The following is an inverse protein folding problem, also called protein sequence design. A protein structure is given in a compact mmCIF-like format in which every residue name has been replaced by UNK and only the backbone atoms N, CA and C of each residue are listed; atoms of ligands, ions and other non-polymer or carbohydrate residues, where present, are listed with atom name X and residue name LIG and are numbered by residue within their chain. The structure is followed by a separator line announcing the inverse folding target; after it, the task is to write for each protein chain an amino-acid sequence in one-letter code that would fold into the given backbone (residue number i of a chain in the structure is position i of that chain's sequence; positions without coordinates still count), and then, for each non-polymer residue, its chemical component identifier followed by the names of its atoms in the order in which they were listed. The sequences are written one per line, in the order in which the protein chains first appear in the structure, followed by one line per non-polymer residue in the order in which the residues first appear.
data_IF_575289153101
#
_entry.id   IF_575289153101
#
_cell.length_a   1.000
_cell.length_b   1.000
_cell.length_c   1.000
_cell.angle_alpha   90.00
_cell.angle_beta   90.00
_cell.angle_gamma   90.00
#
_symmetry.space_group_name_H-M   'P 1'
#
loop_
_entity.id
_entity.type
_entity.pdbx_description
1 polymer ?
#
# COMPACT_ATOMS: atom_id res chain seq x y z
N UNK A 1 -1.68 -14.83 8.86
CA UNK A 1 -1.28 -14.34 9.45
C UNK A 1 0.79 -13.14 9.60
N UNK A 2 1.29 -13.77 9.05
CA UNK A 2 2.75 -13.14 8.79
C UNK A 2 3.20 -12.61 7.86
N UNK A 3 2.01 -12.88 6.78
CA UNK A 3 2.20 -11.55 5.35
C UNK A 3 2.53 -9.99 5.32
N UNK A 4 1.62 -9.37 6.08
CA UNK A 4 1.30 -7.94 6.44
C UNK A 4 2.94 -7.03 6.70
N UNK A 5 3.43 -7.68 7.81
CA UNK A 5 5.29 -7.24 8.20
C UNK A 5 6.23 -7.31 6.60
N UNK A 6 6.00 -8.37 6.17
CA UNK A 6 6.53 -8.88 5.51
C UNK A 6 6.78 -8.16 4.10
N UNK A 7 5.48 -7.94 3.29
CA UNK A 7 5.20 -7.16 2.78
C UNK A 7 5.55 -5.69 3.21
N UNK A 8 5.40 -5.16 4.26
CA UNK A 8 5.76 -3.81 4.71
C UNK A 8 7.59 -3.10 4.36
N UNK A 9 8.18 -4.63 4.92
CA UNK A 9 9.73 -4.56 5.11
C UNK A 9 10.41 -4.03 3.61
N UNK A 10 9.86 -3.99 2.64
CA UNK A 10 10.20 -3.16 1.23
C UNK A 10 9.81 -1.75 1.33
N UNK A 11 10.97 -0.98 0.99
CA UNK A 11 10.28 0.37 1.03
C UNK A 11 9.72 0.97 -0.27
N UNK A 12 10.07 0.33 -1.10
CA UNK A 12 8.59 0.25 -2.49
C UNK A 12 7.41 0.42 -2.52
N UNK A 13 7.29 -1.24 -1.84
CA UNK A 13 6.21 -1.19 -1.15
C UNK A 13 5.44 -0.27 -0.02
N UNK A 14 6.29 0.09 0.44
CA UNK A 14 5.66 1.34 1.14
C UNK A 14 5.34 2.74 0.96
N UNK A 15 5.86 3.03 -0.38
CA UNK A 15 6.12 4.03 -0.85
C UNK A 15 4.87 4.18 -1.84
N UNK A 16 4.77 2.92 -2.19
CA UNK A 16 3.25 2.62 -3.19
C UNK A 16 1.74 2.83 -2.62
N UNK A 17 2.18 2.19 -1.18
CA UNK A 17 1.19 2.65 -0.16
C UNK A 17 0.81 3.93 0.51
N UNK A 18 1.92 4.56 0.57
CA UNK A 18 1.89 5.88 0.86
C UNK A 18 1.45 6.76 -0.39
N UNK A 19 1.09 6.60 -1.58
CA UNK A 19 0.63 7.16 -2.93
C UNK A 19 -0.54 6.69 -3.00
N UNK A 20 -1.13 5.39 -2.62
CA UNK A 20 -2.70 5.22 -2.44
C UNK A 20 -2.94 5.44 -1.14
N UNK A 21 -2.61 5.67 -0.12
CA UNK A 21 -3.63 6.49 0.80
C UNK A 21 -3.37 7.99 0.39
N UNK A 22 -2.71 8.89 -0.76
CA UNK A 22 -3.13 10.09 -0.81
C UNK A 22 -3.76 10.03 -1.91
N UNK A 23 -3.76 9.51 -2.50
CA UNK A 23 -4.75 9.36 -3.92
C UNK A 23 -5.07 7.91 -3.90
N UNK A 24 -6.38 7.51 -3.46
CA UNK A 24 -7.14 5.83 -3.95
C UNK A 24 -7.51 6.04 -5.32
N UNK A 25 -7.76 4.52 -5.42
CA UNK A 25 -8.24 3.84 -6.51
C UNK A 25 -7.66 4.59 -7.92
N UNK A 26 -5.86 3.93 -8.67
CA UNK A 26 -5.68 4.88 -9.32
C UNK A 26 -4.89 2.91 -10.23
N UNK A 27 -4.80 3.39 -11.42
CA UNK A 27 -4.23 2.65 -12.44
C UNK A 27 -2.92 2.30 -12.12
N UNK A 28 -2.17 1.25 -12.23
CA UNK A 28 -0.86 0.72 -12.50
C UNK A 28 0.01 2.09 -13.34
N UNK A 29 -0.75 2.43 -14.33
CA UNK A 29 0.01 3.32 -15.18
C UNK A 29 0.06 5.32 -13.98
N UNK A 30 -0.76 5.21 -13.75
CA UNK A 30 -0.72 6.23 -13.04
C UNK A 30 -0.14 5.95 -11.00
N UNK A 31 0.26 5.17 -10.40
CA UNK A 31 0.54 4.49 -9.90
C UNK A 31 2.18 4.67 -10.04
N UNK A 32 2.73 4.35 -11.19
CA UNK A 32 4.59 4.39 -11.82
C UNK A 32 4.75 6.02 -11.83
N UNK A 33 3.97 6.74 -12.82
CA UNK A 33 3.94 7.84 -12.73
C UNK A 33 4.09 8.21 -11.91
N UNK A 34 3.34 8.53 -10.47
CA UNK A 34 3.06 8.99 -9.54
C UNK A 34 4.47 8.80 -8.71
N UNK A 35 4.40 7.46 -8.48
CA UNK A 35 6.29 7.33 -8.18
C UNK A 35 7.26 7.87 -8.60
N UNK A 36 7.57 8.10 -9.65
CA UNK A 36 8.55 8.46 -10.52
C UNK A 36 8.23 10.11 -10.15
N UNK A 37 7.46 10.93 -10.85
CA UNK A 37 7.69 12.19 -10.51
C UNK A 37 7.82 12.44 -8.61
N UNK A 38 7.11 11.97 -7.85
CA UNK A 38 7.04 12.42 -6.32
C UNK A 38 8.31 11.78 -5.44
N UNK A 39 8.53 10.79 -5.63
CA UNK A 39 9.59 9.75 -4.71
C UNK A 39 10.74 9.38 -5.41
N UNK A 40 10.93 10.39 -6.85
CA UNK A 40 11.92 9.74 -7.63
C UNK A 40 12.88 8.61 -8.17
N UNK A 41 11.36 7.90 -7.94
CA UNK A 41 11.33 6.30 -8.10
C UNK A 41 11.19 5.35 -9.23
N UNK A 42 12.06 5.35 -10.21
CA UNK A 42 12.20 4.93 -11.44
C UNK A 42 12.48 3.24 -11.80
N UNK A 43 11.03 3.17 -11.41
CA UNK A 43 11.27 1.21 -11.75
C UNK A 43 10.32 1.30 -12.70
N UNK A 44 10.64 -0.09 -13.40
CA UNK A 44 9.93 -0.76 -14.50
C UNK A 44 8.43 -1.11 -14.07
N UNK A 45 7.43 -1.37 -14.93
CA UNK A 45 6.15 -1.45 -14.60
C UNK A 45 5.52 -2.44 -14.20
N UNK A 46 6.84 -3.49 -14.55
CA UNK A 46 6.42 -4.94 -13.74
C UNK A 46 6.76 -5.35 -12.76
N UNK A 47 8.19 -4.67 -12.47
CA UNK A 47 8.63 -4.60 -10.58
C UNK A 47 7.75 -4.06 -10.06
N UNK A 48 6.71 -2.58 -9.78
CA UNK A 48 5.71 -2.15 -9.53
C UNK A 48 4.52 -3.35 -9.53
N UNK A 49 3.85 -4.14 -10.69
CA UNK A 49 3.35 -5.08 -10.80
C UNK A 49 3.49 -5.96 -9.74
N UNK A 50 4.72 -6.23 -9.64
CA UNK A 50 5.01 -7.04 -8.43
C UNK A 50 5.10 -6.93 -6.92
N UNK A 51 5.11 -6.07 -6.91
CA UNK A 51 4.93 -5.04 -5.27
C UNK A 51 3.59 -5.19 -5.13
N UNK A 52 2.91 -4.76 -5.76
CA UNK A 52 1.14 -4.98 -5.95
C UNK A 52 0.53 -5.82 -6.12
N UNK A 53 0.98 -7.23 -6.17
CA UNK A 53 0.93 -7.90 -5.95
C UNK A 53 0.71 -9.08 -4.72
N UNK A 54 2.08 -8.93 -4.43
CA UNK A 54 2.82 -8.58 -3.17
C UNK A 54 1.71 -8.26 -1.61
N UNK A 55 1.14 -6.69 -1.97
CA UNK A 55 0.15 -6.27 -1.41
C UNK A 55 -0.95 -6.53 -1.33
N UNK A 56 -1.53 -6.94 -2.68
CA UNK A 56 -2.34 -7.41 -2.76
C UNK A 56 -2.64 -8.66 -1.75
N UNK A 57 -2.28 -9.52 -2.10
CA UNK A 57 -1.55 -10.99 -1.45
C UNK A 57 -1.94 -10.71 -0.16
N UNK A 58 -1.23 -9.41 0.78
CA UNK A 58 -1.12 -9.27 2.28
C UNK A 58 -2.49 -8.71 2.70
N UNK A 59 -3.00 -8.71 1.37
CA UNK A 59 -4.46 -7.48 1.85
C UNK A 59 -4.72 -6.34 2.20
N UNK A 60 -2.96 -5.70 1.56
CA UNK A 60 -3.32 -4.27 2.18
C UNK A 60 -3.26 -3.41 0.75
N UNK A 61 -3.80 -3.90 -0.24
CA UNK A 61 -4.31 -3.47 -1.48
C UNK A 61 -5.56 -4.27 -1.82
N UNK A 62 -6.58 -3.58 -2.18
CA UNK A 62 -7.95 -4.33 -3.02
C UNK A 62 -7.56 -3.69 -4.24
N UNK A 63 -8.08 -4.54 -5.07
CA UNK A 63 -8.31 -4.24 -6.90
C UNK A 63 -9.90 -4.48 -7.21
N UNK A 64 -9.98 -2.99 -8.00
CA UNK A 64 -11.19 -3.29 -8.75
C UNK A 64 -11.03 -3.16 -10.30
N UNK A 65 -11.75 -4.07 -11.44
CA UNK A 65 -11.75 -4.03 -12.52
C UNK A 65 -12.82 -3.14 -13.32
N UNK A 66 -12.44 -2.11 -13.98
CA UNK A 66 -13.90 -0.70 -14.69
C UNK A 66 -13.37 -1.20 -16.11
N UNK A 67 -14.35 -1.85 -17.05
CA UNK A 67 -13.85 -1.64 -18.37
C UNK A 67 -12.41 -2.64 -18.56
N UNK A 68 -11.64 -2.02 -19.07
CA UNK A 68 -9.96 -2.83 -19.49
C UNK A 68 -9.00 -2.36 -18.38
N UNK A 69 -9.54 -1.40 -17.41
CA UNK A 69 -8.61 -1.08 -16.19
C UNK A 69 -8.59 -1.62 -15.14
N UNK A 70 -7.12 -2.06 -14.59
CA UNK A 70 -7.10 -2.46 -12.97
C UNK A 70 -7.24 -1.41 -12.17
N UNK A 71 -7.83 -1.06 -10.98
CA UNK A 71 -7.61 -0.03 -10.45
C UNK A 71 -7.30 -0.75 -8.86
N UNK A 72 -6.36 -0.31 -8.17
CA UNK A 72 -5.81 -0.65 -6.84
C UNK A 72 -6.12 0.41 -5.46
N UNK A 73 -6.69 0.16 -4.79
CA UNK A 73 -7.05 0.78 -3.44
C UNK A 73 -6.41 0.69 -2.33
N UNK A 74 -6.17 1.61 -1.12
CA UNK A 74 -5.47 0.84 -0.34
C UNK A 74 -6.26 0.42 0.81
N UNK A 75 -6.27 -1.05 1.64
CA UNK A 75 -6.54 -1.50 2.42
C UNK A 75 -6.02 -1.50 3.63
N UNK A 76 -6.07 -0.48 4.80
CA UNK A 76 -5.62 -0.66 5.96
C UNK A 76 -6.08 -1.35 7.27
N UNK A 77 -7.67 -1.89 6.61
CA UNK A 77 -7.82 -3.05 7.92
C UNK A 77 -6.50 -4.36 8.42
N UNK A 78 -6.33 -4.92 7.48
CA UNK A 78 -4.98 -6.40 8.43
C UNK A 78 -4.33 -5.07 9.23
N UNK A 79 -3.98 -4.05 9.36
CA UNK A 79 -2.98 -3.09 9.83
C UNK A 79 -3.63 -3.01 11.49
N UNK A 80 -5.20 -3.12 11.39
CA UNK A 80 -5.73 -2.91 12.86
C UNK A 80 -5.84 -3.47 13.71
N UNK A 81 -5.47 -4.88 14.02
CA UNK A 81 -5.19 -5.66 14.83
C UNK A 81 -4.09 -5.69 15.61
N UNK A 82 -2.58 -4.84 14.60
CA UNK A 82 -1.12 -4.66 15.05
C UNK A 82 -1.45 -3.51 15.84
N UNK A 83 -2.45 -2.26 15.66
CA UNK A 83 -2.67 -1.12 16.10
C UNK A 83 -3.30 -1.27 17.88
N UNK A 84 -4.32 -1.95 17.45
CA UNK A 84 -4.43 -2.16 18.95
C UNK A 84 -4.04 -3.18 19.68
N UNK A 85 -3.40 -3.93 19.38
CA UNK A 85 -2.21 -4.83 20.68
C UNK A 85 -1.38 -3.86 21.06
N UNK A 86 -0.92 -3.10 20.09
CA UNK A 86 0.34 -2.44 20.76
C UNK A 86 0.39 -0.77 20.87
N UNK A 87 0.01 -0.02 19.95
CA UNK A 87 -0.55 1.31 19.80
C UNK A 87 -1.05 1.57 20.23
N UNK A 88 -2.72 1.58 20.52
CA UNK A 88 -3.69 1.74 21.39
C UNK A 88 -4.15 1.57 23.04
N UNK A 89 -2.36 1.04 23.21
CA UNK A 89 -2.69 0.72 24.83
C UNK A 89 -1.53 1.63 25.53
N UNK A 90 -0.90 3.05 24.39
CA UNK A 90 -0.22 4.16 25.15
C UNK A 90 -1.24 4.62 26.18
N UNK A 91 -0.81 4.89 27.30
CA UNK A 91 -1.96 5.68 28.11
C UNK A 91 -1.71 7.47 27.28
N UNK A 92 -2.53 7.78 27.35
CA UNK A 92 -2.16 9.31 26.95
C UNK A 92 -1.84 10.21 28.49
N UNK A 93 -0.58 10.86 27.89
CA UNK A 93 -0.58 11.62 29.48
C UNK A 93 -1.37 12.71 29.62
N UNK A 94 -1.59 12.62 30.70
CA UNK A 94 -2.62 13.75 31.27
C UNK A 94 -2.13 15.52 30.71
N UNK A 95 -3.07 15.83 30.23
CA UNK A 95 -2.65 17.64 30.10
C UNK A 95 -2.73 18.61 31.15
#
# INVERSE_FOLDING_TARGET
MSDVFKALVDPTRRKILDELSEKDGQSLFEICARLAMKYQLASSRQAISQHLDVLEAAGLVETRREGRYKFHFINTAPLEPIVDRWLRRIPKEPE
#
